data_IF_107009263720
#
_entry.id   IF_107009263720
#
_cell.length_a   1.000
_cell.length_b   1.000
_cell.length_c   1.000
_cell.angle_alpha   90.00
_cell.angle_beta   90.00
_cell.angle_gamma   90.00
#
_symmetry.space_group_name_H-M   'P 1'
#
loop_
_entity.id
_entity.type
_entity.pdbx_description
1 polymer ?
#
# COMPACT_ATOMS: atom_id res chain seq x y z
N UNK A 1 9.82 8.43 17.38
CA UNK A 1 10.22 9.17 16.24
C UNK A 1 9.57 8.42 15.30
N UNK A 2 9.02 9.01 14.27
CA UNK A 2 8.56 8.88 12.59
C UNK A 2 9.30 8.43 11.51
N UNK A 3 9.64 7.35 10.84
CA UNK A 3 9.86 7.00 9.42
C UNK A 3 9.09 7.50 8.69
N UNK A 4 9.49 8.18 7.34
CA UNK A 4 8.84 8.41 5.95
C UNK A 4 9.38 7.44 5.35
N UNK A 5 9.19 6.31 4.63
CA UNK A 5 9.73 5.33 3.54
C UNK A 5 8.94 5.25 2.04
N UNK A 6 9.82 5.51 1.24
CA UNK A 6 9.36 5.12 -0.51
C UNK A 6 10.79 4.58 -1.24
N UNK A 7 10.09 3.81 -2.31
CA UNK A 7 10.99 3.13 -2.93
C UNK A 7 10.87 3.40 -4.05
N UNK A 8 11.87 3.90 -5.14
CA UNK A 8 11.67 4.08 -6.25
C UNK A 8 11.59 2.98 -7.39
N UNK A 9 11.30 2.74 -8.28
CA UNK A 9 11.83 1.85 -9.52
C UNK A 9 13.10 2.71 -10.66
N UNK A 10 14.08 2.05 -10.67
CA UNK A 10 15.13 2.72 -11.68
C UNK A 10 14.47 3.06 -13.23
N UNK A 11 14.59 4.61 -13.50
CA UNK A 11 13.94 5.12 -14.60
C UNK A 11 12.64 4.78 -14.62
N UNK A 12 11.54 4.51 -13.64
CA UNK A 12 10.27 4.58 -13.78
C UNK A 12 9.73 6.12 -12.67
N UNK A 13 10.19 5.99 -11.61
CA UNK A 13 9.46 6.77 -10.54
C UNK A 13 11.40 8.25 -9.94
N UNK A 14 10.60 9.33 -9.88
CA UNK A 14 11.78 9.88 -9.89
C UNK A 14 11.55 10.05 -7.99
N UNK A 15 12.73 10.60 -7.41
CA UNK A 15 13.13 11.20 -6.23
C UNK A 15 12.05 12.69 -5.99
N UNK A 16 11.03 13.58 -4.52
CA UNK A 16 10.60 13.83 -4.90
C UNK A 16 10.51 14.98 -3.35
N UNK A 17 10.51 15.97 -3.76
CA UNK A 17 11.03 16.75 -3.01
C UNK A 17 9.50 16.95 -2.27
N UNK A 18 10.17 16.39 -0.69
CA UNK A 18 9.12 16.69 0.58
C UNK A 18 8.90 18.09 1.24
N UNK A 19 7.68 18.79 1.40
CA UNK A 19 7.56 20.13 1.80
C UNK A 19 8.18 19.80 3.43
N UNK A 20 8.51 20.86 4.15
CA UNK A 20 9.11 21.09 5.30
C UNK A 20 7.49 20.10 6.05
N UNK A 21 7.62 19.67 7.44
CA UNK A 21 6.30 18.99 8.27
C UNK A 21 6.67 19.87 9.42
N UNK A 22 5.45 19.57 9.58
CA UNK A 22 4.77 20.10 11.26
C UNK A 22 5.43 19.27 11.95
N UNK A 23 5.86 18.29 12.16
CA UNK A 23 6.03 17.69 12.63
C UNK A 23 7.38 16.50 12.38
N UNK A 24 8.51 16.05 13.10
CA UNK A 24 9.40 16.11 12.81
C UNK A 24 9.41 14.36 12.29
N UNK A 25 10.14 13.93 11.35
CA UNK A 25 10.55 12.46 10.90
C UNK A 25 11.42 12.56 9.91
N UNK A 26 11.99 11.02 9.72
CA UNK A 26 13.16 10.88 9.17
C UNK A 26 12.29 10.01 7.78
N UNK A 27 13.30 10.29 6.91
CA UNK A 27 13.13 9.68 5.50
C UNK A 27 14.06 8.67 5.22
N UNK A 28 13.71 7.41 4.51
CA UNK A 28 14.50 6.08 4.21
C UNK A 28 13.53 6.34 2.75
N UNK A 29 14.45 6.28 1.66
CA UNK A 29 14.55 6.09 0.12
C UNK A 29 15.55 5.07 -0.41
N UNK A 30 14.90 4.04 -0.90
CA UNK A 30 15.12 2.93 -1.48
C UNK A 30 15.01 2.91 -2.61
N UNK A 31 16.20 2.12 -3.73
CA UNK A 31 16.30 2.54 -5.65
C UNK A 31 15.92 0.86 -5.66
N UNK A 32 14.68 0.44 -6.30
CA UNK A 32 15.27 -0.96 -7.00
C UNK A 32 16.28 -1.30 -7.64
N UNK A 33 17.21 -2.43 -7.06
CA UNK A 33 18.58 -2.54 -7.86
C UNK A 33 18.69 -3.91 -8.98
N UNK A 34 17.89 -4.58 -8.76
CA UNK A 34 17.49 -5.90 -9.02
C UNK A 34 17.31 -6.26 -10.78
N UNK A 35 17.07 -7.15 -11.13
CA UNK A 35 15.94 -7.27 -12.13
C UNK A 35 14.50 -7.03 -11.97
N UNK A 36 14.11 -7.19 -10.75
CA UNK A 36 12.83 -7.33 -10.58
C UNK A 36 12.44 -5.84 -9.50
N UNK A 37 12.70 -4.98 -9.59
CA UNK A 37 12.53 -3.31 -9.42
C UNK A 37 10.96 -3.49 -8.39
N UNK A 38 10.30 -4.21 -9.30
CA UNK A 38 8.82 -4.47 -8.20
C UNK A 38 8.82 -4.81 -6.93
N UNK A 39 9.71 -5.95 -6.96
CA UNK A 39 9.50 -7.33 -6.13
C UNK A 39 10.50 -6.23 -4.68
N UNK A 40 11.41 -5.81 -5.21
CA UNK A 40 12.24 -4.96 -4.09
C UNK A 40 11.48 -3.73 -3.50
N UNK A 41 10.54 -2.72 -4.24
CA UNK A 41 9.20 -2.36 -3.81
C UNK A 41 8.68 -2.82 -2.65
N UNK A 42 8.09 -3.90 -2.92
CA UNK A 42 7.36 -4.54 -2.24
C UNK A 42 7.66 -5.19 -1.04
N UNK A 43 8.93 -5.35 -1.27
CA UNK A 43 10.22 -6.04 0.01
C UNK A 43 9.83 -5.17 0.83
N UNK A 44 10.30 -3.75 0.75
CA UNK A 44 10.20 -2.63 1.35
C UNK A 44 9.34 -2.26 2.50
N UNK A 45 7.84 -2.32 1.16
CA UNK A 45 6.97 -1.93 1.28
C UNK A 45 6.28 -2.86 2.65
N UNK A 46 6.57 -4.36 2.38
CA UNK A 46 5.62 -5.42 3.14
C UNK A 46 6.83 -5.69 4.56
N UNK A 47 7.92 -5.25 4.09
CA UNK A 47 8.97 -5.32 5.71
C UNK A 47 9.40 -4.54 6.18
N UNK A 48 8.37 -3.38 6.02
CA UNK A 48 9.04 -1.78 6.56
C UNK A 48 9.00 -2.05 8.00
N UNK A 49 8.68 -2.82 8.97
CA UNK A 49 8.86 -2.80 10.39
C UNK A 49 10.23 -3.60 10.56
N UNK A 50 11.05 -4.10 9.12
CA UNK A 50 12.84 -4.40 9.39
C UNK A 50 13.40 -3.33 8.96
N UNK A 51 13.21 -1.87 9.00
CA UNK A 51 13.94 -1.01 8.20
C UNK A 51 14.29 0.03 9.77
N UNK A 52 14.36 -0.40 11.20
CA UNK A 52 14.71 0.19 12.17
C UNK A 52 13.66 0.28 13.32
N UNK A 53 13.46 1.27 14.30
CA UNK A 53 13.16 1.07 15.51
C UNK A 53 12.28 2.23 15.68
N UNK A 54 11.25 2.07 15.11
CA UNK A 54 10.57 3.62 14.64
C UNK A 54 8.92 3.49 15.41
N UNK A 55 8.69 4.46 16.14
CA UNK A 55 7.43 4.66 16.55
C UNK A 55 6.05 4.35 15.42
N UNK A 56 6.68 4.78 14.10
CA UNK A 56 5.41 4.67 13.18
C UNK A 56 6.58 5.09 12.07
N UNK A 57 5.93 3.95 10.81
CA UNK A 57 6.45 3.79 9.52
C UNK A 57 5.09 4.20 8.68
N UNK A 58 5.61 5.40 7.70
CA UNK A 58 4.64 5.85 6.79
C UNK A 58 4.99 5.22 5.58
N UNK A 59 4.68 4.68 5.06
CA UNK A 59 4.54 4.01 3.51
C UNK A 59 3.84 5.16 2.29
N UNK A 60 4.96 5.63 1.17
CA UNK A 60 4.14 6.04 0.07
C UNK A 60 5.25 5.25 -1.41
N UNK A 61 4.01 4.97 -2.27
CA UNK A 61 4.72 4.82 -3.43
C UNK A 61 5.30 5.73 -3.95
N UNK A 62 6.35 5.56 -5.11
CA UNK A 62 7.02 6.39 -6.16
C UNK A 62 6.25 7.26 -6.50
N UNK A 63 5.07 7.00 -7.08
CA UNK A 63 3.90 7.97 -8.01
C UNK A 63 3.48 9.03 -6.55
N UNK A 64 3.76 8.72 -5.50
CA UNK A 64 2.53 10.05 -4.54
C UNK A 64 3.74 10.96 -4.06
N UNK A 65 3.30 12.44 -4.76
CA UNK A 65 4.31 13.73 -4.18
C UNK A 65 3.17 14.06 -3.11
N UNK A 66 4.00 14.38 -1.97
CA UNK A 66 3.63 15.30 -0.69
C UNK A 66 3.55 16.85 -1.25
N UNK A 67 2.60 17.14 -0.80
CA UNK A 67 2.02 18.58 -1.20
C UNK A 67 1.71 19.43 -0.35
N UNK A 68 1.59 18.63 1.11
CA UNK A 68 1.20 19.41 2.14
C UNK A 68 2.13 19.39 3.62
N UNK A 69 2.16 20.49 4.03
CA UNK A 69 3.30 20.59 5.21
C UNK A 69 3.06 19.69 6.44
N UNK A 70 1.79 19.64 6.73
CA UNK A 70 1.12 18.49 7.68
C UNK A 70 0.41 17.41 7.15
N UNK A 71 1.21 16.80 6.43
CA UNK A 71 0.72 15.39 5.63
C UNK A 71 1.24 14.07 6.93
N UNK A 72 2.56 14.45 7.42
CA UNK A 72 2.97 13.21 8.53
C UNK A 72 2.07 13.60 9.68
N UNK A 73 1.17 14.58 10.39
CA UNK A 73 0.43 14.95 11.37
C UNK A 73 -0.62 14.44 10.95
N UNK A 74 -1.49 14.09 9.76
CA UNK A 74 -2.32 13.97 9.37
C UNK A 74 -2.65 12.39 9.27
N UNK A 75 -1.02 11.58 8.81
CA UNK A 75 -1.25 10.38 9.44
C UNK A 75 -0.94 9.82 10.50
N UNK A 76 -0.69 10.56 11.41
CA UNK A 76 -0.33 10.25 12.97
C UNK A 76 -1.53 10.80 13.39
N UNK A 77 -2.35 10.83 13.53
CA UNK A 77 -3.70 11.22 13.79
C UNK A 77 -4.81 10.68 13.59
N UNK A 78 -4.81 10.13 11.91
CA UNK A 78 -5.52 9.24 11.11
C UNK A 78 -5.34 7.47 11.94
N UNK A 79 -4.27 7.68 12.62
CA UNK A 79 -3.73 6.04 13.12
C UNK A 79 -4.42 5.98 14.83
N UNK A 80 -4.84 7.00 15.28
CA UNK A 80 -5.27 6.88 16.62
C UNK A 80 -5.85 5.91 16.64
N UNK A 81 -6.13 5.21 18.20
CA UNK A 81 -6.83 4.03 18.52
C UNK A 81 -6.34 2.59 17.51
N UNK A 82 -5.58 2.51 16.03
CA UNK A 82 -5.06 1.55 15.31
C UNK A 82 -3.62 1.20 15.53
N UNK A 83 -3.77 0.24 15.05
CA UNK A 83 -2.21 -0.67 14.78
C UNK A 83 -1.55 0.07 13.11
N UNK A 84 -2.49 -0.15 12.45
CA UNK A 84 -2.50 0.05 10.89
C UNK A 84 -3.71 1.47 9.94
N UNK A 85 -3.78 2.27 9.33
CA UNK A 85 -4.28 3.19 9.08
C UNK A 85 -3.82 2.95 7.61
N UNK A 86 -4.62 2.75 6.49
CA UNK A 86 -4.76 2.80 4.93
C UNK A 86 -5.11 4.00 4.53
N UNK A 87 -4.70 4.41 3.23
CA UNK A 87 -5.39 5.48 2.44
C UNK A 87 -6.74 4.66 1.64
N UNK A 88 -7.89 5.37 2.09
CA UNK A 88 -9.46 4.76 1.48
C UNK A 88 -9.29 4.79 0.10
N UNK A 89 -9.84 3.48 -0.18
CA UNK A 89 -9.66 3.52 -2.12
C UNK A 89 -11.52 4.24 -2.64
N UNK A 90 -10.96 4.92 -3.41
CA UNK A 90 -11.96 6.15 -3.93
C UNK A 90 -13.49 5.54 -4.18
N UNK A 91 -13.24 4.53 -4.78
CA UNK A 91 -14.60 3.60 -5.52
C UNK A 91 -15.23 2.40 -4.82
N UNK A 92 -14.46 1.83 -4.90
CA UNK A 92 -14.86 0.36 -4.33
C UNK A 92 -14.53 0.06 -2.47
N UNK A 93 -15.13 -0.44 -2.62
CA UNK A 93 -15.04 -1.14 -0.75
C UNK A 93 -15.03 -2.66 -0.75
N UNK A 94 -15.36 -3.66 -1.73
CA UNK A 94 -15.24 -4.64 -1.71
C UNK A 94 -13.79 -5.50 -2.93
N UNK A 95 -12.72 -6.76 -2.48
CA UNK A 95 -11.96 -7.10 -2.82
C UNK A 95 -12.47 -7.72 -4.20
N UNK A 96 -13.68 -8.38 -4.20
CA UNK A 96 -14.45 -9.21 -4.79
C UNK A 96 -14.07 -8.11 -6.07
N UNK A 97 -15.36 -7.19 -5.68
CA UNK A 97 -15.62 -6.13 -6.64
C UNK A 97 -14.29 -5.70 -7.78
N UNK A 98 -13.18 -5.35 -6.58
CA UNK A 98 -11.89 -4.82 -7.28
C UNK A 98 -11.86 -5.87 -8.86
N UNK A 99 -11.47 -7.32 -7.85
CA UNK A 99 -11.37 -7.74 -9.13
C UNK A 99 -11.87 -8.48 -10.18
N UNK A 100 -13.30 -8.40 -9.99
CA UNK A 100 -14.19 -7.77 -10.96
C UNK A 100 -14.13 -6.49 -12.47
N UNK A 101 -13.72 -5.45 -11.50
CA UNK A 101 -13.69 -4.34 -12.15
C UNK A 101 -12.03 -4.72 -12.82
N UNK A 102 -10.86 -4.73 -11.95
CA UNK A 102 -9.55 -5.36 -13.14
C UNK A 102 -9.72 -6.39 -14.01
N UNK A 103 -10.60 -7.41 -13.81
CA UNK A 103 -10.63 -8.48 -15.24
C UNK A 103 -11.56 -7.92 -16.66
N UNK A 104 -12.33 -6.93 -15.63
CA UNK A 104 -13.48 -6.51 -17.05
C UNK A 104 -12.33 -5.08 -17.72
N UNK A 105 -11.68 -4.71 -16.84
CA UNK A 105 -10.59 -3.74 -17.54
C UNK A 105 -9.95 -3.99 -18.73
N UNK A 106 -9.44 -5.51 -18.11
CA UNK A 106 -8.22 -6.84 -19.08
C UNK A 106 -9.08 -7.16 -20.39
N UNK A 107 -10.05 -7.65 -20.12
CA UNK A 107 -10.96 -7.77 -21.53
C UNK A 107 -11.49 -6.81 -22.53
N UNK A 108 -11.23 -5.81 -22.15
CA UNK A 108 -11.56 -4.25 -22.70
C UNK A 108 -10.00 -3.97 -23.26
N UNK A 109 -9.10 -4.45 -23.04
CA UNK A 109 -7.84 -4.04 -23.54
C UNK A 109 -7.10 -3.04 -22.23
N UNK A 110 -7.45 -2.67 -21.77
CA UNK A 110 -7.21 -1.29 -21.06
C UNK A 110 -5.35 -1.22 -20.91
N UNK A 111 -4.71 -0.30 -21.12
CA UNK A 111 -3.78 -0.26 -21.75
C UNK A 111 -2.89 0.01 -20.51
N UNK A 112 -3.49 0.08 -18.99
CA UNK A 112 -2.71 0.56 -17.75
C UNK A 112 -2.92 -1.04 -17.03
N UNK A 113 -3.96 -1.21 -16.99
CA UNK A 113 -4.30 -2.83 -16.15
C UNK A 113 -3.72 -4.06 -16.65
N UNK A 114 -4.21 -3.82 -17.93
CA UNK A 114 -3.79 -5.18 -18.91
C UNK A 114 -2.30 -5.68 -19.00
N UNK A 115 -1.63 -4.95 -18.74
CA UNK A 115 0.06 -5.72 -18.42
C UNK A 115 0.54 -5.63 -17.65
N UNK A 116 -0.20 -5.20 -16.35
CA UNK A 116 0.32 -5.27 -14.97
C UNK A 116 -0.65 -6.20 -14.25
N UNK A 117 -1.29 -6.81 -14.44
CA UNK A 117 -2.43 -7.92 -13.77
C UNK A 117 -3.35 -8.54 -14.81
N UNK A 118 -3.00 -8.93 -15.86
CA UNK A 118 -3.67 -10.08 -16.68
C UNK A 118 -2.80 -11.63 -16.38
N UNK A 119 -1.25 -11.38 -16.14
CA UNK A 119 -0.96 -13.14 -15.75
C UNK A 119 -0.92 -12.96 -14.51
N UNK A 120 -1.38 -12.46 -13.18
CA UNK A 120 -1.74 -12.76 -11.90
C UNK A 120 -3.02 -13.03 -11.29
N UNK A 121 -2.77 -14.43 -10.96
CA UNK A 121 -3.86 -15.30 -10.52
C UNK A 121 -5.02 -14.79 -9.53
N UNK A 122 -5.29 -13.27 -9.84
CA UNK A 122 -6.47 -12.97 -9.23
C UNK A 122 -7.53 -13.17 -8.68
N UNK A 123 -8.09 -13.71 -9.33
CA UNK A 123 -8.89 -14.90 -9.22
C UNK A 123 -9.28 -15.75 -8.15
N UNK A 124 -8.32 -16.95 -8.71
CA UNK A 124 -7.74 -17.62 -7.32
C UNK A 124 -7.67 -17.28 -5.99
N UNK A 125 -6.76 -16.23 -6.04
CA UNK A 125 -7.13 -15.55 -4.60
C UNK A 125 -7.82 -15.18 -3.72
N UNK A 126 -9.05 -14.25 -5.15
CA UNK A 126 -9.98 -13.90 -3.59
C UNK A 126 -11.03 -15.06 -3.81
N UNK A 127 -10.83 -16.37 -4.32
CA UNK A 127 -11.81 -17.23 -3.96
C UNK A 127 -10.99 -18.36 -3.26
N UNK A 128 -9.72 -18.06 -2.78
CA UNK A 128 -9.21 -19.05 -1.67
C UNK A 128 -9.39 -18.05 -0.37
N UNK A 129 -9.78 -16.87 -0.72
CA UNK A 129 -10.10 -16.22 0.81
C UNK A 129 -11.42 -15.94 0.87
N UNK A 130 -12.46 -16.27 0.03
CA UNK A 130 -13.69 -17.01 -0.06
C UNK A 130 -14.11 -18.29 0.74
N UNK A 131 -13.32 -18.75 0.35
CA UNK A 131 -13.21 -19.95 1.08
C UNK A 131 -12.90 -20.33 2.38
N UNK A 132 -11.71 -19.34 3.26
CA UNK A 132 -11.84 -19.31 4.39
C UNK A 132 -12.54 -18.15 4.96
N UNK A 133 -13.74 -17.78 4.71
CA UNK A 133 -14.74 -17.00 4.92
C UNK A 133 -14.97 -15.47 4.75
N UNK A 134 -13.94 -14.89 4.08
CA UNK A 134 -14.12 -13.14 4.19
C UNK A 134 -14.85 -13.18 3.64
N UNK A 135 -15.47 -11.80 4.40
CA UNK A 135 -16.86 -11.47 4.05
C UNK A 135 -16.82 -10.26 2.84
N UNK A 136 -17.71 -10.39 2.15
CA UNK A 136 -17.73 -9.71 1.07
C UNK A 136 -18.32 -8.19 1.52
N UNK A 137 -17.89 -6.86 1.21
CA UNK A 137 -18.14 -5.21 1.48
C UNK A 137 -17.48 -5.07 2.67
N UNK A 138 -16.41 -5.99 3.00
CA UNK A 138 -15.31 -5.95 4.32
C UNK A 138 -14.16 -4.61 3.83
N UNK A 139 -14.65 -3.86 3.05
CA UNK A 139 -13.49 -2.48 2.87
C UNK A 139 -12.60 -2.92 1.62
N UNK A 140 -12.22 -1.65 1.12
CA UNK A 140 -10.88 -1.80 0.05
C UNK A 140 -9.76 -0.38 0.63
N UNK A 141 -8.55 -0.58 0.41
CA UNK A 141 -8.02 0.66 0.59
C UNK A 141 -6.82 0.51 -0.73
N UNK A 142 -6.38 1.44 -0.82
CA UNK A 142 -5.38 1.87 -1.34
C UNK A 142 -3.90 1.94 -0.88
N UNK A 143 -2.66 1.04 -1.34
CA UNK A 143 -1.82 0.66 -0.51
C UNK A 143 -0.28 1.30 -0.68
N UNK A 144 -1.01 2.56 -1.59
CA UNK A 144 0.14 3.68 -1.96
C UNK A 144 0.38 4.44 -1.08
N UNK A 145 -0.39 4.39 0.10
CA UNK A 145 -0.22 5.20 1.29
C UNK A 145 -0.58 4.77 2.35
N UNK A 146 0.19 4.13 3.41
CA UNK A 146 -0.52 3.47 5.07
C UNK A 146 0.49 4.08 5.77
N UNK A 147 -0.16 4.38 6.93
CA UNK A 147 1.03 4.19 8.34
C UNK A 147 0.60 2.88 9.38
N UNK A 148 1.73 2.52 10.02
CA UNK A 148 1.91 1.78 10.71
C UNK A 148 2.53 1.66 12.09
N UNK A 149 2.03 1.00 13.52
CA UNK A 149 2.89 1.39 14.03
C UNK A 149 3.61 0.48 14.58
N UNK A 150 5.11 1.02 15.19
CA UNK A 150 5.66 0.28 15.44
C UNK A 150 5.84 -1.36 14.98
N UNK A 151 6.37 -1.95 15.91
CA UNK A 151 6.13 -3.45 15.44
C UNK A 151 4.81 -4.24 15.49
N UNK A 152 3.88 -3.47 15.95
CA UNK A 152 2.21 -3.89 15.79
C UNK A 152 1.70 -4.99 15.10
N UNK A 153 2.40 -4.68 13.39
CA UNK A 153 1.68 -5.41 12.49
C UNK A 153 2.65 -6.26 12.23
N UNK A 154 3.93 -6.97 12.94
CA UNK A 154 5.02 -7.98 12.07
C UNK A 154 4.90 -9.03 11.58
N UNK A 155 3.79 -10.08 12.01
CA UNK A 155 3.10 -10.92 11.63
C UNK A 155 2.07 -11.02 10.33
N UNK A 156 1.09 -9.78 10.56
CA UNK A 156 0.55 -9.83 9.26
C UNK A 156 1.20 -8.98 8.02
N UNK A 157 2.97 -8.38 8.41
CA UNK A 157 3.46 -7.91 7.41
C UNK A 157 4.23 -9.06 6.55
N UNK A 158 5.14 -9.91 7.64
CA UNK A 158 5.79 -11.02 7.37
C UNK A 158 4.74 -12.32 5.91
N UNK A 159 3.34 -12.23 7.09
CA UNK A 159 2.53 -12.84 5.79
C UNK A 159 2.49 -12.15 4.50
N UNK A 160 2.06 -10.61 4.72
CA UNK A 160 1.75 -10.19 3.33
C UNK A 160 3.35 -10.39 2.21
N UNK A 161 4.53 -10.21 2.95
CA UNK A 161 5.49 -10.38 1.83
C UNK A 161 5.28 -11.90 1.29
N UNK A 162 4.88 -12.88 2.05
CA UNK A 162 5.06 -14.33 1.30
C UNK A 162 3.76 -14.40 0.42
N UNK A 163 2.78 -13.52 0.58
CA UNK A 163 1.30 -13.83 -0.61
C UNK A 163 2.01 -12.74 -1.43
N UNK A 164 2.82 -11.79 -1.68
CA UNK A 164 3.43 -10.82 -2.34
C UNK A 164 4.52 -12.25 -3.36
N UNK A 165 5.17 -12.67 -2.88
CA UNK A 165 6.21 -13.58 -3.46
C UNK A 165 5.55 -14.67 -3.83
N UNK A 166 4.39 -15.17 -4.21
CA UNK A 166 3.11 -15.79 -4.83
C UNK A 166 2.30 -15.19 -5.98
N UNK A 167 2.91 -14.17 -6.44
CA UNK A 167 2.16 -13.44 -7.06
C UNK A 167 0.88 -12.89 -7.12
N UNK A 168 0.48 -12.49 -5.92
CA UNK A 168 -0.52 -12.18 -5.12
C UNK A 168 -0.76 -10.62 -5.09
N UNK A 169 -2.21 -9.85 -5.44
CA UNK A 169 -2.32 -9.21 -5.32
C UNK A 169 -2.11 -7.90 -3.97
N UNK A 170 -1.22 -7.36 -3.19
CA UNK A 170 -0.57 -7.23 -2.43
C UNK A 170 -2.10 -6.05 -1.60
N UNK A 171 -2.89 -5.47 -2.67
CA UNK A 171 -3.85 -4.65 -1.99
C UNK A 171 -5.14 -5.32 -1.61
N UNK A 172 -5.18 -6.27 -2.13
CA UNK A 172 -6.16 -7.60 -2.02
C UNK A 172 -5.78 -8.64 -0.72
N UNK A 173 -4.32 -8.84 -0.74
CA UNK A 173 -4.06 -9.54 0.53
C UNK A 173 -4.10 -8.70 1.83
N UNK A 174 -3.54 -8.01 2.27
CA UNK A 174 -3.44 -7.01 3.45
C UNK A 174 -4.93 -6.57 4.08
N UNK A 175 -6.11 -6.76 2.88
CA UNK A 175 -7.31 -6.70 3.68
C UNK A 175 -7.64 -7.98 4.46
N UNK A 176 -7.39 -8.94 3.36
CA UNK A 176 -7.45 -10.24 4.16
C UNK A 176 -6.83 -10.64 5.23
N UNK A 177 -5.46 -10.26 4.97
CA UNK A 177 -4.52 -10.40 6.24
C UNK A 177 -5.26 -10.09 7.00
N UNK A 178 -5.07 -8.73 7.58
CA UNK A 178 -5.48 -8.24 8.55
C UNK A 178 -6.83 -8.37 9.08
N UNK A 179 -8.09 -8.84 8.89
CA UNK A 179 -9.42 -9.71 8.62
C UNK A 179 -8.81 -10.99 9.37
N UNK A 180 -8.42 -11.67 8.90
CA UNK A 180 -7.01 -12.96 9.30
C UNK A 180 -6.88 -13.26 10.61
N UNK A 181 -5.97 -11.79 11.29
CA UNK A 181 -5.52 -11.72 11.68
C UNK A 181 -6.17 -11.28 13.15
N UNK A 182 -7.24 -10.57 12.88
CA UNK A 182 -7.91 -9.32 14.33
C UNK A 182 -7.66 -8.38 14.09
N UNK A 183 -7.01 -7.62 13.49
CA UNK A 183 -6.33 -6.54 12.81
C UNK A 183 -7.23 -5.11 12.51
N UNK A 184 -8.15 -4.43 12.81
CA UNK A 184 -9.00 -3.64 12.19
C UNK A 184 -8.19 -2.62 11.43
N UNK A 185 -8.25 -2.15 9.83
CA UNK A 185 -7.61 -1.36 9.19
C UNK A 185 -8.30 -0.05 9.16
N UNK A 186 -7.60 1.11 9.83
CA UNK A 186 -8.70 2.14 9.47
C UNK A 186 -8.06 2.84 8.24
N UNK A 187 -9.59 3.41 7.52
CA UNK A 187 -9.61 4.39 6.20
C UNK A 187 -8.82 5.66 6.40
N UNK A 188 -7.73 6.16 5.50
CA UNK A 188 -7.59 6.99 5.86
C UNK A 188 -8.04 8.12 4.98
N UNK A 189 -8.74 9.26 4.87
CA UNK A 189 -9.53 10.10 4.29
C UNK A 189 -7.90 11.54 4.46
N UNK A 190 -7.60 12.05 3.69
CA UNK A 190 -6.78 13.42 3.23
C UNK A 190 -7.44 14.72 3.21
N UNK A 191 -6.73 15.23 4.03
CA UNK A 191 -7.60 16.91 3.42
C UNK A 191 -7.19 17.11 1.84
N UNK A 192 -8.13 17.27 1.43
CA UNK A 192 -7.89 18.23 -0.16
C UNK A 192 -6.31 18.86 -0.34
N UNK A 193 -5.41 17.93 -1.95
CA UNK A 193 -4.04 18.94 -1.54
C UNK A 193 -3.81 17.83 -0.88
N UNK A 194 -3.50 17.50 0.26
CA UNK A 194 -2.60 16.75 0.69
C UNK A 194 -1.31 15.92 0.44
N UNK A 195 -1.40 15.31 -0.82
CA UNK A 195 -0.91 14.89 -1.91
C UNK A 195 -1.52 14.48 -3.12
N UNK A 196 -0.65 14.18 -4.34
CA UNK A 196 -1.30 14.34 -5.35
C UNK A 196 -0.40 12.93 -6.26
N UNK A 197 -1.13 11.96 -7.20
CA UNK A 197 -0.43 10.90 -8.06
C UNK A 197 0.59 11.86 -9.05
N UNK A 198 1.64 11.76 -9.30
CA UNK A 198 2.60 11.78 -10.19
C UNK A 198 2.54 10.56 -11.53
N UNK A 199 2.37 11.36 -12.59
CA UNK A 199 1.94 9.67 -13.53
C UNK A 199 3.81 9.64 -13.56
N UNK A 200 3.62 8.09 -13.87
CA UNK A 200 4.77 7.42 -13.93
C UNK A 200 5.41 7.92 -15.45
N UNK A 201 6.77 8.40 -15.80
CA UNK A 201 7.60 8.51 -17.34
C UNK A 201 7.09 7.69 -18.17
N UNK A 202 6.76 7.64 -19.32
CA UNK A 202 6.18 6.44 -20.50
C UNK A 202 7.92 6.46 -21.04
#
# INVERSE_FOLDING_TARGET
MTTLVTAIYNGIDEDKIIPEQTVPFERQLFKGQSDKPRMDALFYKTQIHTLGDYEYYIWIDGKVQITSSDFIAQCIEAIEGYDIAILKHHERNCIYQEVDHIEHCIRHGNPYLTPRYAHRPLRKQVEAYRTQGYPAKNGLNDCCIFIVRGQAMKEVFDKWWVECQMDWFDQISIRFLCWFYGKPIKSIVFKPGSFKDVPHAN
#
